data_IF_182372248927
#
_entry.id   IF_182372248927
#
_cell.length_a   1.000
_cell.length_b   1.000
_cell.length_c   1.000
_cell.angle_alpha   90.00
_cell.angle_beta   90.00
_cell.angle_gamma   90.00
#
_symmetry.space_group_name_H-M   'P 1'
#
loop_
_entity.id
_entity.type
_entity.pdbx_description
1 polymer ?
#
# COMPACT_ATOMS: atom_id res chain seq x y z
N UNK A 1 3.36 -11.50 1.01
CA UNK A 1 1.99 -12.27 0.49
C UNK A 1 0.80 -11.77 1.00
N UNK A 2 -0.09 -11.17 0.12
CA UNK A 2 -0.80 -10.44 0.40
C UNK A 2 -2.43 -11.38 -0.29
N UNK A 3 -3.45 -10.91 0.63
CA UNK A 3 -4.62 -11.29 0.53
C UNK A 3 -5.17 -10.43 0.40
N UNK A 4 -6.63 -10.54 -0.60
CA UNK A 4 -7.47 -9.98 -0.64
C UNK A 4 -8.74 -10.36 -0.54
N UNK A 5 -10.03 -9.61 -0.41
CA UNK A 5 -11.54 -10.35 -0.35
C UNK A 5 -11.67 -10.34 -2.00
N UNK A 6 -13.42 -10.83 -1.66
CA UNK A 6 -13.96 -11.38 -3.05
C UNK A 6 -14.27 -9.58 -3.75
N UNK A 7 -14.51 -8.99 -2.86
CA UNK A 7 -14.81 -7.31 -3.76
C UNK A 7 -13.42 -6.57 -4.20
N UNK A 8 -12.53 -7.24 -3.63
CA UNK A 8 -10.49 -6.40 -3.86
C UNK A 8 -10.84 -4.97 -2.96
N UNK A 9 -11.32 -4.73 -2.22
CA UNK A 9 -11.53 -3.04 -1.39
C UNK A 9 -10.78 -3.92 0.11
N UNK A 10 -10.76 -5.07 0.39
CA UNK A 10 -10.07 -4.93 1.75
C UNK A 10 -9.16 -6.11 1.65
N UNK A 11 -7.56 -5.48 1.85
CA UNK A 11 -6.33 -6.25 1.36
C UNK A 11 -5.85 -6.19 2.66
N UNK A 12 -5.14 -7.40 2.94
CA UNK A 12 -4.64 -7.86 4.37
C UNK A 12 -3.05 -8.27 3.90
N UNK A 13 -1.96 -7.79 4.44
CA UNK A 13 -0.70 -8.02 3.87
C UNK A 13 0.00 -7.89 5.03
N UNK A 14 1.02 -9.27 4.18
CA UNK A 14 2.37 -9.22 5.27
C UNK A 14 3.52 -9.27 3.80
N UNK A 15 4.70 -8.34 3.99
CA UNK A 15 5.14 -7.45 5.16
C UNK A 15 4.56 -6.22 5.09
N UNK A 16 4.52 -5.28 6.14
CA UNK A 16 4.59 -3.89 6.60
C UNK A 16 4.62 -3.02 5.56
N UNK A 17 4.14 -2.83 4.09
CA UNK A 17 4.48 -1.77 3.39
C UNK A 17 4.56 -0.30 4.31
N UNK A 18 4.13 0.06 5.27
CA UNK A 18 4.21 1.29 5.91
C UNK A 18 5.89 1.58 6.18
N UNK A 19 6.47 0.67 6.58
CA UNK A 19 7.54 0.57 6.48
C UNK A 19 9.21 0.81 5.81
N UNK A 20 8.55 0.84 4.77
CA UNK A 20 8.73 1.15 3.12
C UNK A 20 8.86 2.44 2.46
N UNK A 21 7.96 2.97 3.16
CA UNK A 21 7.89 4.33 2.57
C UNK A 21 8.46 5.82 2.34
N UNK A 22 10.01 5.41 2.65
CA UNK A 22 10.97 6.56 2.73
C UNK A 22 12.56 5.84 2.63
N UNK A 23 13.15 5.88 2.20
CA UNK A 23 14.53 5.30 1.47
C UNK A 23 15.23 5.36 3.50
N UNK A 24 15.08 6.49 4.24
CA UNK A 24 15.57 6.57 5.49
C UNK A 24 14.73 5.33 6.57
N UNK A 25 13.83 4.91 6.20
CA UNK A 25 12.52 4.08 7.27
C UNK A 25 12.69 2.28 6.45
N UNK A 26 13.21 2.22 5.47
CA UNK A 26 14.07 1.05 4.80
C UNK A 26 13.57 0.64 3.56
N UNK A 27 13.36 1.75 2.52
CA UNK A 27 13.14 1.54 1.09
C UNK A 27 12.04 2.70 0.62
N UNK A 28 11.51 2.55 -0.16
CA UNK A 28 10.61 3.88 -0.68
C UNK A 28 9.29 2.55 -1.58
N UNK A 29 9.34 1.57 -1.93
CA UNK A 29 9.04 0.42 -2.66
C UNK A 29 7.31 0.23 -2.04
N UNK A 30 7.13 0.48 -0.52
CA UNK A 30 5.46 0.76 0.06
C UNK A 30 5.03 1.80 -0.50
N UNK A 31 5.44 2.78 -1.00
CA UNK A 31 4.94 4.16 -1.77
C UNK A 31 3.41 3.84 -2.31
N UNK A 32 3.86 2.32 -3.13
CA UNK A 32 3.09 1.88 -4.18
C UNK A 32 1.54 1.88 -4.11
N UNK A 33 2.17 0.74 -2.90
CA UNK A 33 0.75 0.20 -1.94
C UNK A 33 0.23 1.72 -1.84
N UNK A 34 0.21 2.34 -0.91
CA UNK A 34 -0.05 3.56 -0.30
C UNK A 34 -1.09 4.66 -1.60
N UNK A 35 -0.19 4.94 -2.61
CA UNK A 35 -0.63 5.81 -3.56
C UNK A 35 -1.82 5.00 -4.41
N UNK A 36 -1.68 3.28 -4.16
CA UNK A 36 -3.05 2.69 -5.40
C UNK A 36 -3.98 2.81 -4.48
N UNK A 37 -4.01 2.79 -3.02
CA UNK A 37 -5.28 3.25 -1.86
C UNK A 37 -5.61 4.58 -2.59
N UNK A 38 -5.05 5.62 -2.46
CA UNK A 38 -5.44 7.09 -2.73
C UNK A 38 -6.08 7.21 -4.00
N UNK A 39 -5.79 6.71 -4.83
CA UNK A 39 -6.17 6.75 -6.63
C UNK A 39 -7.39 5.80 -6.46
N UNK A 40 -7.26 4.53 -5.77
CA UNK A 40 -9.05 4.55 -5.47
C UNK A 40 -9.84 5.20 -4.81
N UNK A 41 -10.07 5.96 -4.21
CA UNK A 41 -10.04 6.71 -3.52
C UNK A 41 -10.37 8.03 -4.24
N UNK A 42 -10.04 8.17 -5.25
CA UNK A 42 -9.81 9.76 -6.04
C UNK A 42 -8.83 10.83 -5.08
N UNK A 43 -8.14 10.47 -4.48
CA UNK A 43 -7.93 11.38 -3.66
C UNK A 43 -6.48 12.14 -4.48
N UNK A 44 -6.60 13.27 -4.30
CA UNK A 44 -5.14 14.04 -5.42
C UNK A 44 -4.49 13.97 -3.99
N UNK A 45 -3.40 13.54 -5.13
CA UNK A 45 -1.48 13.57 -4.40
C UNK A 45 -0.75 13.91 -5.12
#
# INVERSE_FOLDING_TARGET
AAVSNRAGNVLGLMPHPERATNELVGGADGLKIMSTALNFLNVAV
#
